data_IF_281921579514
#
_entry.id   IF_281921579514
#
_cell.length_a   1.000
_cell.length_b   1.000
_cell.length_c   1.000
_cell.angle_alpha   90.00
_cell.angle_beta   90.00
_cell.angle_gamma   90.00
#
_symmetry.space_group_name_H-M   'P 1'
#
loop_
_entity.id
_entity.type
_entity.pdbx_description
1 polymer ?
#
# COMPACT_ATOMS: atom_id res chain seq x y z
N UNK A 1 23.41 7.57 7.98
CA UNK A 1 22.89 6.40 7.11
C UNK A 1 21.50 6.81 8.06
N UNK A 2 20.38 5.82 7.64
CA UNK A 2 18.91 5.87 7.76
C UNK A 2 18.76 4.12 7.85
N UNK A 3 18.05 3.84 8.53
CA UNK A 3 17.89 2.13 8.43
C UNK A 3 16.84 2.30 7.64
N UNK A 4 16.35 1.08 7.47
CA UNK A 4 15.91 0.69 6.47
C UNK A 4 14.19 0.62 7.18
N UNK A 5 13.32 1.25 6.80
CA UNK A 5 11.93 1.66 7.82
C UNK A 5 11.12 0.30 7.19
N UNK A 6 11.25 -0.67 6.43
CA UNK A 6 10.83 -2.00 6.62
C UNK A 6 11.26 -3.09 7.48
N UNK A 7 12.58 -3.41 7.07
CA UNK A 7 13.39 -4.85 8.00
C UNK A 7 14.29 -4.25 9.02
N UNK A 8 14.58 -3.28 9.65
CA UNK A 8 15.38 -2.47 10.12
C UNK A 8 16.81 -2.68 9.81
N UNK A 9 17.39 -3.19 8.46
CA UNK A 9 18.75 -3.77 8.02
C UNK A 9 19.53 -2.36 7.81
N UNK A 10 20.99 -2.18 8.53
CA UNK A 10 21.66 -0.96 7.96
C UNK A 10 22.44 -1.06 6.67
N UNK A 11 21.94 -2.25 5.96
CA UNK A 11 22.75 -2.78 4.92
C UNK A 11 21.46 -1.86 3.98
N UNK A 12 21.66 -0.69 3.94
CA UNK A 12 21.61 0.36 2.90
C UNK A 12 22.60 0.93 2.18
N UNK A 13 21.94 1.59 0.55
CA UNK A 13 22.81 2.17 0.07
C UNK A 13 22.06 2.97 -1.35
N UNK A 14 22.39 4.52 -0.83
CA UNK A 14 22.36 5.30 -2.01
C UNK A 14 22.03 4.65 -3.95
N UNK A 15 20.81 4.99 -4.32
CA UNK A 15 20.81 4.83 -5.34
C UNK A 15 20.75 6.04 -6.72
N UNK A 16 19.92 6.85 -6.24
CA UNK A 16 19.61 7.99 -6.75
C UNK A 16 19.74 8.98 -5.80
N UNK A 17 19.96 10.32 -6.62
CA UNK A 17 19.10 11.85 -5.99
C UNK A 17 18.48 12.10 -7.01
N UNK A 18 17.55 12.68 -6.71
CA UNK A 18 16.70 13.82 -7.66
C UNK A 18 17.22 14.88 -7.94
N UNK A 19 16.63 15.81 -9.32
CA UNK A 19 17.26 17.20 -9.65
C UNK A 19 16.31 18.16 -8.34
N UNK A 20 17.34 19.22 -8.35
CA UNK A 20 16.57 20.14 -7.42
C UNK A 20 15.17 20.74 -7.25
N UNK A 21 14.93 20.25 -8.59
CA UNK A 21 13.19 21.00 -8.58
C UNK A 21 12.29 20.05 -8.07
N UNK A 22 12.94 18.73 -7.58
CA UNK A 22 12.16 17.99 -7.03
C UNK A 22 12.90 17.68 -5.21
N UNK A 23 13.50 18.65 -5.03
CA UNK A 23 13.88 19.00 -3.91
C UNK A 23 15.04 18.25 -3.08
N UNK A 24 16.28 17.53 -3.90
CA UNK A 24 17.71 16.75 -4.19
C UNK A 24 17.07 15.52 -3.00
N UNK A 25 15.97 14.67 -3.46
CA UNK A 25 15.80 13.63 -2.18
C UNK A 25 16.55 12.56 -2.45
N UNK A 26 16.89 12.38 -1.75
CA UNK A 26 17.91 10.66 -1.83
C UNK A 26 17.21 9.78 -1.56
N UNK A 27 17.41 8.47 -2.56
CA UNK A 27 16.82 7.38 -2.49
C UNK A 27 17.81 6.18 -2.08
N UNK A 28 18.04 5.07 -1.26
CA UNK A 28 18.01 4.45 -0.41
C UNK A 28 17.40 2.59 -1.15
N UNK A 29 18.38 2.04 -1.54
CA UNK A 29 18.04 0.50 -1.61
C UNK A 29 18.33 -0.44 -0.44
N UNK A 30 17.83 -1.51 0.08
CA UNK A 30 18.06 -2.20 0.99
C UNK A 30 18.01 -3.32 0.46
N UNK A 31 19.55 -3.65 1.00
CA UNK A 31 20.13 -4.85 0.57
C UNK A 31 19.38 -6.29 0.78
N UNK A 32 18.67 -6.50 2.31
CA UNK A 32 17.89 -6.95 2.66
C UNK A 32 16.24 -7.77 2.10
N UNK A 33 15.24 -6.44 2.30
CA UNK A 33 14.48 -6.58 1.81
C UNK A 33 13.86 -6.28 0.58
N UNK A 34 15.15 -5.58 -0.15
CA UNK A 34 14.57 -4.99 -1.51
C UNK A 34 14.00 -3.53 -1.39
N UNK A 35 13.71 -2.81 -0.80
CA UNK A 35 13.05 -1.78 -0.40
C UNK A 35 13.82 -0.13 -0.58
N UNK A 36 12.99 0.04 -1.92
CA UNK A 36 13.79 1.81 -1.47
C UNK A 36 12.55 2.92 -1.27
N UNK A 37 13.75 3.66 0.00
CA UNK A 37 13.09 4.16 0.36
C UNK A 37 13.89 5.63 0.44
N UNK A 38 12.78 7.10 1.00
CA UNK A 38 13.14 7.82 1.22
C UNK A 38 13.42 8.05 3.12
N UNK A 39 14.81 8.98 2.98
CA UNK A 39 14.97 9.21 4.42
C UNK A 39 13.75 10.34 5.26
N UNK A 40 13.16 9.96 6.26
CA UNK A 40 12.31 10.95 6.79
C UNK A 40 12.43 12.47 7.01
N UNK A 41 13.84 13.10 6.51
CA UNK A 41 13.98 14.42 6.18
C UNK A 41 13.23 15.21 5.23
N UNK A 42 12.94 13.96 4.10
CA UNK A 42 12.13 14.74 3.31
C UNK A 42 11.09 13.95 3.37
N UNK A 43 10.60 14.00 4.06
CA UNK A 43 8.94 13.87 3.71
C UNK A 43 8.24 14.79 4.32
N UNK A 44 7.25 14.99 3.49
CA UNK A 44 6.52 16.19 3.78
C UNK A 44 5.67 16.40 5.11
N UNK A 45 5.61 16.77 5.77
CA UNK A 45 4.66 18.00 7.13
C UNK A 45 2.99 16.91 6.49
N UNK A 46 2.04 16.75 7.38
CA UNK A 46 1.07 16.49 7.12
C UNK A 46 0.01 17.44 6.71
N UNK A 47 0.20 18.87 6.33
CA UNK A 47 -0.95 19.66 5.76
C UNK A 47 -0.22 19.70 4.50
N UNK A 48 0.97 19.58 4.24
CA UNK A 48 1.56 19.42 3.11
C UNK A 48 1.12 18.23 2.39
N UNK A 49 1.36 17.26 2.64
CA UNK A 49 0.84 15.81 2.26
C UNK A 49 -0.77 15.72 1.92
N UNK A 50 -1.25 15.92 3.24
CA UNK A 50 -3.18 16.33 2.82
C UNK A 50 -3.26 17.30 1.45
N UNK A 51 -2.92 18.35 1.58
CA UNK A 51 -2.88 19.34 0.29
C UNK A 51 -2.88 18.78 -0.86
N UNK A 52 -1.68 17.85 -1.35
CA UNK A 52 -1.22 17.18 -2.30
C UNK A 52 -2.42 15.79 -2.86
N UNK A 53 -2.85 14.72 -1.62
CA UNK A 53 -4.08 13.88 -1.92
C UNK A 53 -5.41 14.92 -2.50
N UNK A 54 -5.69 16.26 -2.01
CA UNK A 54 -6.35 17.07 -2.69
C UNK A 54 -6.62 17.16 -4.39
N UNK A 55 -5.11 17.03 -4.68
CA UNK A 55 -4.84 17.16 -6.26
C UNK A 55 -5.58 16.38 -6.95
N UNK A 56 -6.06 15.08 -6.09
CA UNK A 56 -6.06 13.98 -7.00
C UNK A 56 -7.77 13.63 -7.31
N UNK A 57 -8.49 13.19 -8.45
CA UNK A 57 -9.69 13.19 -9.05
C UNK A 57 -10.21 11.94 -8.58
N UNK A 58 -10.53 11.29 -7.37
CA UNK A 58 -10.70 10.75 -6.84
C UNK A 58 -12.29 10.19 -6.43
N UNK A 59 -13.17 10.44 -7.75
CA UNK A 59 -14.40 10.84 -8.06
C UNK A 59 -14.98 9.31 -8.15
N UNK A 60 -15.73 9.03 -6.84
CA UNK A 60 -16.68 7.31 -6.94
C UNK A 60 -17.45 7.15 -8.10
N UNK A 61 -17.68 8.40 -8.31
CA UNK A 61 -18.66 8.19 -10.17
C UNK A 61 -17.43 7.87 -11.30
N UNK A 62 -16.43 8.31 -11.49
CA UNK A 62 -15.84 8.24 -12.65
C UNK A 62 -15.66 6.72 -12.95
N UNK A 63 -15.60 6.82 -13.95
CA UNK A 63 -15.63 4.84 -15.13
C UNK A 63 -14.15 4.82 -15.53
N UNK A 64 -13.59 5.64 -15.25
CA UNK A 64 -11.87 5.35 -15.92
C UNK A 64 -11.34 5.31 -14.10
N UNK A 65 -11.44 5.73 -13.56
CA UNK A 65 -11.09 5.74 -11.73
C UNK A 65 -11.33 4.26 -11.43
N UNK A 66 -13.00 3.70 -11.27
CA UNK A 66 -13.61 2.91 -11.05
C UNK A 66 -12.95 1.40 -11.84
N UNK A 67 -12.41 1.43 -13.28
CA UNK A 67 -11.81 0.53 -13.72
C UNK A 67 -10.55 0.40 -13.71
N UNK A 68 -9.90 1.31 -13.00
CA UNK A 68 -8.34 1.76 -12.46
C UNK A 68 -8.08 0.29 -10.94
N UNK A 69 -9.38 0.70 -10.40
CA UNK A 69 -9.41 0.19 -9.35
C UNK A 69 -9.93 -0.86 -9.03
N UNK A 70 -10.63 -1.55 -10.04
CA UNK A 70 -11.04 -3.23 -10.43
C UNK A 70 -10.44 -4.09 -10.95
N UNK A 71 -8.79 -3.42 -11.14
CA UNK A 71 -7.43 -4.28 -11.43
C UNK A 71 -7.36 -5.09 -9.40
N UNK A 72 -7.65 -4.52 -8.60
CA UNK A 72 -7.44 -5.25 -7.47
C UNK A 72 -8.78 -5.79 -7.18
N UNK A 73 -9.99 -5.09 -7.04
CA UNK A 73 -11.21 -5.52 -6.41
C UNK A 73 -12.12 -7.24 -7.68
N UNK A 74 -11.69 -6.48 -8.64
CA UNK A 74 -11.17 -7.87 -9.32
C UNK A 74 -11.34 -9.50 -8.72
N UNK A 75 -9.99 -9.66 -8.53
CA UNK A 75 -9.34 -10.07 -7.82
C UNK A 75 -9.76 -10.44 -6.51
N UNK A 76 -10.17 -9.56 -5.42
CA UNK A 76 -10.04 -9.90 -4.48
C UNK A 76 -11.23 -10.33 -4.16
N UNK A 77 -12.46 -9.81 -4.86
CA UNK A 77 -13.31 -10.08 -4.80
C UNK A 77 -13.83 -11.97 -4.93
N UNK A 78 -13.26 -12.04 -6.27
CA UNK A 78 -13.54 -13.59 -6.36
C UNK A 78 -12.84 -14.50 -5.74
N UNK A 79 -12.39 -14.24 -4.44
CA UNK A 79 -12.19 -15.17 -3.42
C UNK A 79 -12.71 -14.76 -2.40
N UNK A 80 -13.87 -13.98 -2.09
CA UNK A 80 -14.45 -13.90 -0.88
C UNK A 80 -15.53 -14.94 -1.03
N UNK A 81 -16.23 -15.20 0.29
CA UNK A 81 -17.27 -15.37 0.78
C UNK A 81 -18.86 -14.95 1.20
N UNK A 82 -19.76 -14.63 0.56
CA UNK A 82 -21.03 -14.34 1.07
C UNK A 82 -20.83 -13.49 2.69
N UNK A 83 -21.09 -12.56 2.52
CA UNK A 83 -20.67 -11.96 4.02
C UNK A 83 -19.75 -11.63 4.50
N UNK A 84 -18.62 -11.01 3.73
CA UNK A 84 -17.32 -11.50 3.78
C UNK A 84 -17.28 -9.94 4.39
N UNK A 85 -16.48 -9.37 5.65
CA UNK A 85 -16.02 -7.94 5.85
C UNK A 85 -15.07 -7.48 5.68
N UNK A 86 -15.02 -6.39 5.11
CA UNK A 86 -13.47 -5.66 4.80
C UNK A 86 -13.60 -4.30 5.47
N UNK A 87 -12.47 -4.09 4.98
CA UNK A 87 -11.35 -2.44 5.48
C UNK A 87 -10.69 -1.63 3.94
N UNK A 88 -11.42 -0.91 3.97
CA UNK A 88 -10.54 -0.27 2.61
C UNK A 88 -9.36 0.95 3.70
N UNK A 89 -7.85 0.33 3.54
CA UNK A 89 -6.82 1.01 4.59
C UNK A 89 -6.51 2.51 3.05
N UNK A 90 -6.56 3.56 3.55
CA UNK A 90 -6.19 4.18 2.66
C UNK A 90 -7.33 4.36 1.89
N UNK A 91 -8.48 4.56 2.22
CA UNK A 91 -9.74 5.09 1.30
C UNK A 91 -9.71 6.54 0.28
N UNK A 92 -8.92 7.54 0.84
CA UNK A 92 -8.82 8.99 0.35
C UNK A 92 -10.06 9.50 0.40
N UNK A 93 -10.27 10.84 -0.17
CA UNK A 93 -10.90 11.72 0.00
C UNK A 93 -12.40 11.16 -0.72
N UNK A 94 -12.39 10.32 -1.54
CA UNK A 94 -13.67 9.80 -1.96
C UNK A 94 -12.94 7.96 -2.17
N UNK A 95 -13.65 7.62 -1.31
CA UNK A 95 -13.92 5.98 -1.11
C UNK A 95 -14.54 4.88 -2.29
N UNK A 96 -14.23 5.21 -3.67
CA UNK A 96 -14.96 4.79 -4.71
C UNK A 96 -14.41 3.16 -4.30
N UNK A 97 -13.79 2.28 -3.79
CA UNK A 97 -13.67 0.94 -4.13
C UNK A 97 -14.44 0.60 -2.25
N UNK A 98 -14.67 1.27 -1.98
CA UNK A 98 -15.73 1.00 -0.86
C UNK A 98 -17.29 0.98 -1.48
N UNK A 99 -17.75 1.95 -2.18
CA UNK A 99 -18.81 2.16 -3.32
C UNK A 99 -19.01 0.99 -3.85
N UNK A 100 -17.54 0.09 -4.95
CA UNK A 100 -17.85 -0.40 -5.72
C UNK A 100 -18.28 -2.07 -4.65
N UNK A 101 -17.29 -2.08 -3.45
CA UNK A 101 -17.51 -3.46 -3.12
C UNK A 101 -18.95 -3.11 -2.31
N UNK A 102 -19.65 -2.22 -2.26
CA UNK A 102 -21.00 -2.13 -1.24
C UNK A 102 -22.13 -2.51 -2.27
N UNK A 103 -21.61 -1.85 -3.64
CA UNK A 103 -22.45 -2.69 -5.01
C UNK A 103 -22.59 -3.69 -5.23
N UNK A 104 -21.47 -4.28 -4.62
CA UNK A 104 -21.64 -5.77 -5.19
C UNK A 104 -22.02 -6.78 -3.63
N UNK A 105 -22.36 -5.93 -2.17
CA UNK A 105 -23.17 -6.75 -1.66
C UNK A 105 -22.32 -6.73 -0.59
N UNK A 106 -21.01 -6.66 -0.28
CA UNK A 106 -19.61 -6.28 0.93
C UNK A 106 -20.24 -5.89 1.60
N UNK A 107 -19.95 -5.72 3.24
CA UNK A 107 -20.03 -4.83 3.90
C UNK A 107 -18.26 -4.46 4.51
N UNK A 108 -18.25 -3.27 3.93
CA UNK A 108 -16.80 -2.49 3.75
C UNK A 108 -16.68 -1.26 4.74
N UNK A 109 -15.67 -1.09 5.58
CA UNK A 109 -15.17 0.05 6.24
C UNK A 109 -14.46 0.77 5.94
N UNK A 110 -14.33 2.15 5.35
CA UNK A 110 -13.31 2.88 5.11
C UNK A 110 -12.71 3.28 6.33
N UNK A 111 -11.23 3.65 6.12
CA UNK A 111 -10.37 4.14 6.67
C UNK A 111 -9.04 4.89 6.34
N UNK A 112 -8.52 6.05 6.79
CA UNK A 112 -7.56 7.28 5.96
C UNK A 112 -7.56 8.00 7.21
N UNK A 113 -5.89 8.46 7.41
CA UNK A 113 -5.59 8.94 8.47
C UNK A 113 -6.26 10.36 8.00
N UNK A 114 -6.29 11.24 7.05
CA UNK A 114 -6.77 12.47 7.13
C UNK A 114 -8.44 12.58 6.10
N UNK A 115 -8.66 11.64 5.63
CA UNK A 115 -10.48 11.31 5.53
C UNK A 115 -11.16 10.45 6.11
N UNK A 116 -10.81 9.78 6.52
CA UNK A 116 -11.11 8.56 7.42
C UNK A 116 -10.97 8.19 8.82
N UNK A 117 -10.92 8.79 9.34
CA UNK A 117 -9.96 9.20 10.49
C UNK A 117 -10.21 7.87 12.04
N UNK A 118 -11.22 7.29 11.78
CA UNK A 118 -11.91 6.61 12.51
C UNK A 118 -11.23 5.22 13.36
N UNK A 119 -10.44 5.50 14.45
CA UNK A 119 -9.47 4.88 14.87
C UNK A 119 -10.05 3.73 15.37
N UNK A 120 -11.54 3.14 15.89
CA UNK A 120 -12.57 2.40 16.47
C UNK A 120 -12.41 0.93 15.42
N UNK A 121 -12.29 1.31 14.01
CA UNK A 121 -12.15 0.48 12.69
C UNK A 121 -10.99 -0.47 13.18
N UNK A 122 -10.19 -0.05 13.53
CA UNK A 122 -8.39 -0.92 13.94
C UNK A 122 -8.81 -1.74 14.96
N UNK A 123 -9.82 -1.31 15.41
CA UNK A 123 -10.06 -2.50 16.38
C UNK A 123 -10.60 -3.58 16.04
N UNK A 124 -11.33 -3.56 15.52
CA UNK A 124 -11.94 -4.84 14.48
C UNK A 124 -11.17 -5.73 13.55
N UNK A 125 -11.75 -6.81 12.96
CA UNK A 125 -10.76 -7.91 12.20
C UNK A 125 -11.60 -8.03 11.36
N UNK A 126 -11.51 -8.47 9.97
CA UNK A 126 -11.82 -8.64 8.91
C UNK A 126 -11.65 -9.59 7.80
N UNK A 127 -12.52 -10.22 7.23
CA UNK A 127 -11.84 -11.23 6.30
C UNK A 127 -11.03 -10.65 4.76
N UNK A 128 -11.49 -9.45 4.85
CA UNK A 128 -10.66 -9.04 3.60
C UNK A 128 -9.97 -7.42 3.67
N UNK A 129 -8.67 -6.99 3.44
CA UNK A 129 -8.41 -5.92 3.60
C UNK A 129 -7.89 -5.08 2.15
N UNK A 130 -8.33 -4.27 1.64
CA UNK A 130 -7.84 -3.38 0.37
C UNK A 130 -6.81 -2.56 1.03
N UNK A 131 -5.69 -2.25 0.01
CA UNK A 131 -4.69 -1.23 0.19
C UNK A 131 -4.30 -0.66 -1.01
N UNK A 132 -4.84 0.34 -1.82
CA UNK A 132 -4.50 0.88 -3.00
C UNK A 132 -3.81 2.11 -3.27
N UNK A 133 -2.63 2.10 -3.62
CA UNK A 133 -2.22 3.58 -3.91
C UNK A 133 -1.96 3.95 -2.72
N UNK A 134 -1.38 3.18 -1.79
CA UNK A 134 -1.70 3.65 -0.26
C UNK A 134 0.33 3.04 0.17
N UNK A 135 0.59 1.96 -0.08
CA UNK A 135 1.10 1.44 0.60
C UNK A 135 2.52 2.32 0.24
N UNK A 136 2.52 2.79 -0.86
CA UNK A 136 4.28 4.33 -1.71
C UNK A 136 4.14 5.19 -0.57
N UNK A 137 2.72 5.15 0.49
CA UNK A 137 2.79 6.68 1.47
C UNK A 137 3.24 6.10 2.68
N UNK A 138 3.67 4.75 3.16
CA UNK A 138 4.04 4.04 4.33
C UNK A 138 4.96 4.86 5.14
N UNK A 139 5.22 5.62 6.23
CA UNK A 139 6.67 6.26 6.95
C UNK A 139 7.27 4.67 7.57
N UNK A 140 6.73 3.66 8.04
CA UNK A 140 7.46 2.98 8.43
C UNK A 140 6.61 1.32 8.12
N UNK A 141 6.46 1.08 6.79
CA UNK A 141 6.41 -0.54 6.32
C UNK A 141 5.99 -1.39 6.66
N UNK A 142 7.02 -1.46 7.90
CA UNK A 142 7.42 -2.67 8.77
C UNK A 142 6.62 -2.38 9.99
N UNK A 143 5.45 -1.22 10.08
CA UNK A 143 5.11 -1.14 11.16
C UNK A 143 3.07 -1.42 10.47
N UNK A 144 2.64 -0.87 9.56
CA UNK A 144 1.99 -0.29 8.87
C UNK A 144 1.67 -1.67 7.85
N UNK A 145 2.20 -3.04 7.55
CA UNK A 145 1.87 -4.39 6.84
C UNK A 145 1.62 -5.24 8.52
N UNK A 146 1.98 -4.80 9.27
CA UNK A 146 1.83 -5.74 10.91
C UNK A 146 0.96 -5.67 11.25
N UNK A 147 0.29 -4.37 11.03
CA UNK A 147 -0.97 -3.52 11.45
C UNK A 147 -2.15 -4.15 10.45
N UNK A 148 -1.60 -4.25 9.36
CA UNK A 148 -2.82 -4.87 8.54
C UNK A 148 -2.69 -6.17 8.77
N UNK A 149 -1.64 -6.89 8.70
CA UNK A 149 -2.25 -8.36 9.11
C UNK A 149 -2.67 -8.78 10.28
N UNK A 150 -2.59 -7.57 11.45
CA UNK A 150 -3.23 -7.55 12.68
C UNK A 150 -4.90 -8.07 12.12
N UNK A 151 -5.06 -6.85 11.60
CA UNK A 151 -6.48 -6.38 11.45
C UNK A 151 -6.97 -7.42 10.55
N UNK A 152 -6.34 -8.70 9.86
CA UNK A 152 -6.66 -9.50 9.56
C UNK A 152 -7.59 -10.89 10.13
N UNK A 153 -8.72 -11.53 10.06
CA UNK A 153 -8.95 -12.80 10.92
C UNK A 153 -8.04 -13.79 9.67
N UNK A 154 -7.55 -14.81 10.87
CA UNK A 154 -7.35 -16.45 9.89
C UNK A 154 -7.91 -16.95 8.91
N UNK A 155 -7.67 -17.07 7.16
CA UNK A 155 -7.75 -17.42 6.42
C UNK A 155 -7.77 -15.67 5.41
N UNK A 156 -7.77 -14.83 6.02
CA UNK A 156 -8.20 -13.36 5.51
C UNK A 156 -7.42 -13.02 4.49
N UNK A 157 -7.94 -12.36 3.69
CA UNK A 157 -6.60 -11.59 2.43
C UNK A 157 -6.39 -10.38 2.64
N UNK A 158 -5.22 -9.78 2.31
CA UNK A 158 -4.96 -8.38 2.25
C UNK A 158 -4.64 -8.40 0.72
N UNK A 159 -5.21 -7.43 -0.12
CA UNK A 159 -5.15 -6.84 -1.67
C UNK A 159 -4.05 -5.86 -1.26
N UNK A 160 -3.31 -5.33 -1.99
CA UNK A 160 -2.49 -4.04 -2.47
C UNK A 160 -1.96 -3.84 -3.59
N UNK A 161 -2.48 -2.56 -4.25
CA UNK A 161 -2.34 -2.09 -5.19
C UNK A 161 -1.18 -1.18 -4.73
N UNK A 162 0.10 -1.06 -6.20
CA UNK A 162 0.98 -0.12 -5.51
C UNK A 162 1.74 -0.81 -7.24
N UNK A 163 2.42 0.68 -7.30
CA UNK A 163 3.73 0.78 -8.75
C UNK A 163 5.09 -0.12 -8.25
N UNK A 164 5.40 -1.75 -9.33
CA UNK A 164 6.35 -2.24 -8.49
C UNK A 164 7.43 -2.35 -9.39
N UNK A 165 8.63 -1.77 -8.89
CA UNK A 165 9.57 -1.58 -9.87
C UNK A 165 10.04 -3.43 -10.27
N UNK A 166 10.56 -3.28 -11.56
CA UNK A 166 11.26 -4.71 -12.10
C UNK A 166 12.78 -4.94 -12.15
N UNK A 167 12.86 -3.15 -12.29
CA UNK A 167 14.35 -3.41 -11.99
C UNK A 167 15.01 -1.82 -12.03
N UNK A 168 15.63 -1.85 -10.58
CA UNK A 168 16.22 -0.77 -10.16
C UNK A 168 17.62 0.25 -10.59
N UNK A 169 17.86 -0.36 -11.94
CA UNK A 169 18.41 0.85 -12.72
C UNK A 169 17.96 1.47 -13.44
N UNK A 170 16.35 1.32 -13.73
CA UNK A 170 15.75 2.29 -14.15
C UNK A 170 15.13 3.25 -13.20
N UNK A 171 15.88 3.49 -12.07
CA UNK A 171 14.58 4.29 -10.78
C UNK A 171 14.67 5.21 -11.05
N UNK A 172 15.68 6.26 -11.65
CA UNK A 172 16.43 7.45 -11.87
C UNK A 172 14.88 8.14 -13.09
N UNK A 173 14.66 7.23 -13.78
CA UNK A 173 13.73 7.42 -15.11
C UNK A 173 12.33 7.05 -14.37
N UNK A 174 11.86 6.65 -13.50
CA UNK A 174 10.71 6.03 -13.51
C UNK A 174 9.44 7.45 -12.63
N UNK A 175 8.75 7.72 -13.54
CA UNK A 175 8.29 8.79 -12.71
C UNK A 175 7.23 8.77 -11.82
N UNK A 176 7.26 7.74 -11.20
CA UNK A 176 6.61 7.15 -9.73
C UNK A 176 7.16 7.87 -8.93
N UNK A 177 8.90 7.98 -8.81
CA UNK A 177 9.53 8.90 -7.83
C UNK A 177 9.37 10.18 -7.79
N UNK A 178 8.66 10.91 -8.62
CA UNK A 178 8.44 12.72 -8.52
C UNK A 178 7.25 12.87 -7.65
N UNK A 179 6.46 11.99 -7.47
CA UNK A 179 5.27 12.26 -6.60
C UNK A 179 6.55 12.35 -5.29
N UNK A 180 6.09 13.81 -4.80
CA UNK A 180 6.99 14.01 -3.09
C UNK A 180 6.26 13.23 -1.79
N UNK A 181 5.24 12.78 -1.82
CA UNK A 181 4.19 11.82 -1.24
C UNK A 181 4.57 10.28 -0.84
N UNK A 182 5.51 9.82 -2.08
CA UNK A 182 6.08 9.07 -2.70
C UNK A 182 7.31 8.21 -1.78
N UNK A 183 7.21 7.75 -1.15
CA UNK A 183 8.41 7.73 0.08
C UNK A 183 8.80 6.07 0.46
N UNK A 184 8.18 5.21 -0.25
CA UNK A 184 8.25 3.62 -0.01
C UNK A 184 7.94 3.12 -1.14
N UNK A 185 9.17 2.56 -1.82
CA UNK A 185 9.00 1.79 -3.11
C UNK A 185 9.38 0.19 -3.53
N UNK A 186 8.01 0.15 -4.11
CA UNK A 186 7.82 -1.72 -3.61
C UNK A 186 8.46 -2.69 -5.03
N UNK A 187 9.65 -3.78 -5.10
CA UNK A 187 9.55 -4.59 -5.79
C UNK A 187 8.75 -5.98 -5.49
N UNK A 188 8.50 -7.04 -6.34
CA UNK A 188 7.92 -7.94 -6.06
C UNK A 188 8.92 -8.85 -4.83
N UNK A 189 10.15 -8.75 -4.89
CA UNK A 189 11.16 -9.22 -4.08
C UNK A 189 11.13 -8.40 -2.62
N UNK A 190 10.26 -7.08 -2.80
CA UNK A 190 9.78 -6.74 -1.26
C UNK A 190 8.49 -7.15 -0.32
N UNK A 191 7.48 -7.37 -1.71
CA UNK A 191 6.32 -8.15 -1.24
C UNK A 191 6.55 -9.64 -0.82
N UNK A 192 7.43 -10.36 -1.58
CA UNK A 192 7.65 -11.41 -0.90
C UNK A 192 8.60 -11.48 0.38
N UNK A 193 9.58 -10.59 0.89
CA UNK A 193 9.86 -10.38 2.42
C UNK A 193 9.12 -10.19 2.60
N UNK A 194 7.70 -9.38 2.80
CA UNK A 194 7.14 -9.03 3.82
C UNK A 194 5.71 -10.23 4.10
N UNK A 195 5.63 -11.20 2.91
CA UNK A 195 5.09 -12.08 3.16
C UNK A 195 5.75 -13.50 4.34
N UNK A 196 7.06 -13.60 3.81
CA UNK A 196 7.30 -14.08 4.67
C UNK A 196 7.49 -13.82 6.21
N UNK A 197 8.19 -12.48 6.09
CA UNK A 197 8.23 -12.08 7.63
C UNK A 197 6.55 -12.18 8.20
N UNK A 198 5.61 -12.01 7.73
CA UNK A 198 4.20 -12.30 8.32
C UNK A 198 3.84 -13.51 8.19
N UNK A 199 4.34 -14.46 7.68
CA UNK A 199 4.09 -15.73 7.57
C UNK A 199 2.48 -15.61 6.59
N UNK A 200 2.87 -15.17 5.61
CA UNK A 200 1.35 -15.35 4.67
C UNK A 200 1.97 -15.80 3.09
N UNK A 201 1.04 -16.26 2.24
CA UNK A 201 1.57 -16.73 1.27
C UNK A 201 1.19 -15.21 0.21
N UNK A 202 1.71 -14.82 -0.70
CA UNK A 202 1.71 -14.02 -1.89
C UNK A 202 1.51 -14.20 -2.82
N UNK A 203 0.65 -13.54 -4.20
CA UNK A 203 0.46 -14.28 -5.74
C UNK A 203 0.71 -12.58 -6.19
N UNK A 204 1.13 -12.47 -7.34
CA UNK A 204 1.07 -11.08 -8.30
C UNK A 204 0.31 -11.33 -9.52
N UNK A 205 -1.53 -11.26 -9.47
CA UNK A 205 -2.18 -11.66 -10.67
C UNK A 205 -1.92 -10.40 -11.52
N UNK A 206 -1.84 -9.04 -11.60
CA UNK A 206 -1.04 -8.23 -12.22
C UNK A 206 0.48 -7.94 -12.01
N UNK A 207 0.98 -6.64 -12.65
CA UNK A 207 2.71 -5.86 -12.61
C UNK A 207 2.45 -4.88 -11.53
N UNK A 208 1.21 -4.71 -10.75
CA UNK A 208 0.97 -3.83 -9.68
C UNK A 208 0.03 -4.37 -8.58
N UNK A 209 -0.45 -5.33 -8.56
CA UNK A 209 -0.92 -6.29 -7.50
C UNK A 209 -0.45 -7.05 -6.71
N UNK A 210 -0.53 -7.32 -5.65
CA UNK A 210 -0.30 -7.94 -5.00
C UNK A 210 -1.52 -8.66 -4.00
N UNK A 211 -1.01 -9.94 -3.98
CA UNK A 211 -2.85 -10.51 -3.25
C UNK A 211 -2.07 -11.58 -1.79
N UNK A 212 -1.95 -11.04 -0.44
CA UNK A 212 -1.32 -11.79 0.74
C UNK A 212 -2.86 -12.78 1.25
N UNK A 213 -2.30 -13.99 1.58
CA UNK A 213 -3.12 -14.32 2.01
C UNK A 213 -2.56 -15.16 3.74
N UNK A 214 -3.31 -14.48 4.62
CA UNK A 214 -2.92 -15.15 5.91
C UNK A 214 -3.36 -16.45 5.65
N UNK A 215 -2.62 -17.32 6.68
CA UNK A 215 -3.20 -18.98 7.21
C UNK A 215 -4.34 -19.06 7.66
N UNK A 216 -5.20 -19.96 7.50
CA UNK A 216 -6.07 -20.60 8.13
C UNK A 216 -5.53 -21.15 9.29
N UNK A 217 -6.53 -20.63 10.78
CA UNK A 217 -6.09 -21.55 11.41
C UNK A 217 -5.86 -23.48 11.34
N UNK A 218 -5.04 -23.84 11.89
CA UNK A 218 -4.81 -25.32 11.69
C UNK A 218 -5.68 -25.60 13.35
N UNK A 219 -6.77 -26.06 12.79
CA UNK A 219 -7.23 -26.90 13.97
C UNK A 219 -7.11 -28.81 14.31
#
# INVERSE_FOLDING_TARGET
MSQCPLCHSWDVHRIHTSSERLGSREFFLCSVCDLVHVPARYHLDNDAEKARYLLHNNDPADPEYRKFLSRLWNVVRAELSSGAQGLDFGSGPGPALVHMATEDGFDILPYDPYFAPDQSVLESRFDFITCTETAEHFSSPGTEFKQLHSLLKAGGILGVMTSMSADWSQFPNWHYNRDPTHIAYYSRRTLEWVSDSLHMEVDFPTANVAIFRKPSEVR
#
